data_IF_305558361177
#
_entry.id   IF_305558361177
#
_cell.length_a   1.000
_cell.length_b   1.000
_cell.length_c   1.000
_cell.angle_alpha   90.00
_cell.angle_beta   90.00
_cell.angle_gamma   90.00
#
_symmetry.space_group_name_H-M   'P 1'
#
loop_
_entity.id
_entity.type
_entity.pdbx_description
1 polymer ?
#
# COMPACT_ATOMS: atom_id res chain seq x y z
N UNK A 1 32.07 68.42 -1.84
CA UNK A 1 32.07 67.64 -0.92
C UNK A 1 30.69 66.50 -0.77
N UNK A 2 30.06 66.82 -1.37
CA UNK A 2 28.09 65.98 -1.73
C UNK A 2 29.01 64.38 -2.30
N UNK A 3 29.78 65.00 -3.51
CA UNK A 3 30.24 63.47 -3.93
C UNK A 3 30.95 62.45 -3.54
N UNK A 4 31.72 63.26 -2.26
CA UNK A 4 32.51 62.10 -1.72
C UNK A 4 31.96 61.33 -1.24
N UNK A 5 30.61 62.01 0.14
CA UNK A 5 29.76 61.71 0.73
C UNK A 5 29.06 60.66 0.13
N UNK A 6 28.67 60.24 -0.76
CA UNK A 6 27.89 59.61 -1.68
C UNK A 6 28.80 57.94 -2.05
N UNK A 7 30.11 58.77 -2.48
CA UNK A 7 31.06 57.71 -2.78
C UNK A 7 31.29 56.81 -1.29
N UNK A 8 31.42 57.20 -0.40
CA UNK A 8 31.98 56.70 0.84
C UNK A 8 30.76 55.88 1.34
N UNK A 9 29.34 56.54 1.55
CA UNK A 9 28.23 55.33 1.82
C UNK A 9 27.84 54.25 0.65
N UNK A 10 28.22 54.36 -0.40
CA UNK A 10 27.97 53.25 -1.50
C UNK A 10 29.23 51.97 -1.43
N UNK A 11 30.61 52.47 -0.62
CA UNK A 11 31.92 51.91 -0.50
C UNK A 11 31.76 50.70 0.70
N UNK A 12 30.58 51.63 1.80
CA UNK A 12 30.12 51.21 3.31
C UNK A 12 29.06 50.19 2.74
N UNK A 13 27.98 50.35 1.92
CA UNK A 13 27.51 49.51 1.47
C UNK A 13 27.32 48.31 0.98
N UNK A 14 28.38 48.61 0.07
CA UNK A 14 29.03 47.16 -0.95
C UNK A 14 29.86 46.21 0.50
N UNK A 15 31.11 47.10 1.53
CA UNK A 15 31.49 46.10 2.33
C UNK A 15 30.33 45.31 3.03
N UNK A 16 29.30 46.52 3.91
CA UNK A 16 27.89 45.81 4.61
C UNK A 16 27.55 44.28 3.56
N UNK A 17 27.08 44.51 2.62
CA UNK A 17 26.55 43.11 1.59
C UNK A 17 27.64 42.15 1.49
N UNK A 18 29.21 42.87 1.48
CA UNK A 18 29.95 41.52 0.93
C UNK A 18 30.70 40.82 2.63
N UNK A 19 30.10 41.40 3.90
CA UNK A 19 30.70 40.98 4.99
C UNK A 19 29.16 39.98 5.67
N UNK A 20 27.84 40.65 5.19
CA UNK A 20 26.70 39.74 4.90
C UNK A 20 27.52 38.43 4.21
N UNK A 21 27.54 38.66 2.96
CA UNK A 21 27.80 37.32 2.50
C UNK A 21 28.67 36.33 2.89
N UNK A 22 29.78 36.42 3.39
CA UNK A 22 30.87 36.17 4.10
C UNK A 22 30.08 35.63 5.12
N UNK A 23 29.42 36.23 6.21
CA UNK A 23 29.25 35.50 6.98
C UNK A 23 27.92 34.78 6.83
N UNK A 24 27.32 34.74 5.64
CA UNK A 24 26.15 33.93 5.55
C UNK A 24 26.55 32.65 5.10
N UNK A 25 28.18 32.41 4.10
CA UNK A 25 28.88 31.52 3.92
C UNK A 25 29.57 30.62 5.04
N UNK A 26 29.87 31.65 5.73
CA UNK A 26 30.55 31.10 7.42
C UNK A 26 29.10 30.20 8.03
N UNK A 27 28.17 30.58 7.79
CA UNK A 27 26.76 29.94 8.64
C UNK A 27 26.53 28.80 8.01
N UNK A 28 26.62 28.56 6.53
CA UNK A 28 26.31 27.38 5.74
C UNK A 28 27.28 26.59 6.06
N UNK A 29 28.39 26.82 6.50
CA UNK A 29 30.20 26.20 6.59
C UNK A 29 29.45 25.37 7.87
N UNK A 30 29.15 25.67 8.98
CA UNK A 30 28.61 25.59 9.99
C UNK A 30 27.58 24.57 10.13
N UNK A 31 26.64 24.52 9.14
CA UNK A 31 25.88 23.07 8.96
C UNK A 31 24.88 23.95 9.64
N UNK A 32 24.04 25.83 9.91
CA UNK A 32 22.87 26.15 9.80
C UNK A 32 22.15 26.07 8.70
N UNK A 33 20.69 25.58 9.05
CA UNK A 33 19.82 26.18 7.88
C UNK A 33 19.29 27.33 8.24
N UNK A 34 19.44 28.64 7.41
CA UNK A 34 18.63 29.89 7.93
C UNK A 34 17.29 29.87 7.12
N UNK A 35 16.11 29.69 7.90
CA UNK A 35 14.94 30.01 7.57
C UNK A 35 14.33 31.46 7.91
N UNK A 36 14.14 32.40 7.09
CA UNK A 36 13.42 33.80 7.22
C UNK A 36 12.15 33.72 6.80
N UNK A 37 11.38 34.18 7.69
CA UNK A 37 9.71 34.28 7.33
C UNK A 37 9.12 35.82 7.84
N UNK A 38 8.12 36.22 7.14
CA UNK A 38 7.92 37.33 7.17
C UNK A 38 6.15 37.83 7.87
N UNK A 39 5.88 38.56 8.77
CA UNK A 39 4.58 38.40 9.22
C UNK A 39 3.76 39.96 8.77
N UNK A 40 2.90 40.12 9.80
CA UNK A 40 2.43 41.58 9.50
C UNK A 40 3.37 42.47 10.83
N UNK A 41 4.05 41.61 11.56
CA UNK A 41 5.11 42.40 12.38
C UNK A 41 6.75 42.86 12.19
N UNK A 42 6.96 41.72 11.20
CA UNK A 42 8.65 42.10 10.21
C UNK A 42 8.72 40.29 9.31
N UNK A 43 10.18 40.75 9.57
CA UNK A 43 11.15 39.64 9.48
C UNK A 43 11.55 39.65 10.78
N UNK A 44 11.73 37.92 10.87
CA UNK A 44 11.47 37.23 11.71
C UNK A 44 12.32 35.36 11.27
N UNK A 45 13.68 34.93 12.07
CA UNK A 45 14.11 33.90 12.22
C UNK A 45 12.89 33.21 12.20
N UNK A 46 12.71 32.03 11.68
CA UNK A 46 12.48 30.79 12.30
C UNK A 46 13.52 29.25 12.63
N UNK A 47 13.66 29.44 14.04
CA UNK A 47 14.42 28.49 14.69
C UNK A 47 14.14 27.19 14.49
N UNK A 48 15.50 26.25 13.75
CA UNK A 48 15.52 24.65 14.28
C UNK A 48 15.12 24.23 15.60
N UNK A 49 14.05 24.52 16.10
CA UNK A 49 13.99 24.15 17.39
C UNK A 49 13.25 22.92 17.68
N UNK A 50 14.06 22.05 18.09
CA UNK A 50 13.69 20.53 18.38
C UNK A 50 13.13 20.65 19.90
N UNK A 51 12.38 20.53 20.18
CA UNK A 51 11.59 20.21 21.51
C UNK A 51 9.79 20.71 21.75
N UNK A 52 9.11 19.69 21.41
CA UNK A 52 8.06 19.56 22.48
C UNK A 52 7.47 17.99 23.25
N UNK A 53 8.26 17.57 24.30
CA UNK A 53 7.82 15.93 24.54
C UNK A 53 7.24 16.60 25.37
N UNK A 54 5.65 16.31 25.15
CA UNK A 54 4.73 16.71 26.24
C UNK A 54 4.36 15.06 27.05
N UNK A 55 4.69 15.05 28.05
CA UNK A 55 4.13 13.42 28.91
C UNK A 55 3.26 14.05 29.83
N UNK A 56 2.06 13.12 29.38
CA UNK A 56 1.01 13.24 30.30
C UNK A 56 1.19 12.35 31.54
N UNK A 57 1.00 13.12 32.63
CA UNK A 57 1.10 12.43 33.78
C UNK A 57 0.05 11.47 33.99
N UNK A 58 -0.12 10.49 34.18
CA UNK A 58 -0.50 9.14 34.91
C UNK A 58 -1.47 9.57 36.24
N UNK A 59 -2.17 10.82 36.48
CA UNK A 59 -2.99 10.86 37.01
C UNK A 59 -4.54 11.25 37.02
N UNK A 60 -5.43 11.03 36.41
CA UNK A 60 -6.54 10.74 36.83
C UNK A 60 -7.32 12.10 36.10
N UNK A 61 -7.84 10.92 34.16
CA UNK A 61 -8.82 11.31 33.41
C UNK A 61 -8.54 10.41 31.64
N UNK A 62 -7.62 9.62 31.56
CA UNK A 62 -7.48 8.84 30.57
C UNK A 62 -7.66 7.18 30.60
N UNK A 63 -9.55 7.41 30.86
CA UNK A 63 -10.19 6.03 30.63
C UNK A 63 -10.28 5.35 30.00
N UNK A 64 -8.92 4.39 29.27
CA UNK A 64 -9.30 3.51 28.95
C UNK A 64 -9.67 3.22 27.34
N UNK A 65 -10.11 4.18 26.76
CA UNK A 65 -10.55 4.26 25.06
C UNK A 65 -10.14 5.44 24.49
N UNK A 66 -8.60 5.62 24.14
CA UNK A 66 -7.99 6.69 23.77
C UNK A 66 -8.13 6.34 21.69
N UNK A 67 -9.67 7.53 21.81
CA UNK A 67 -9.19 7.84 19.81
C UNK A 67 -8.03 8.22 19.85
N UNK A 68 -7.16 8.38 18.57
CA UNK A 68 -5.98 9.27 18.05
C UNK A 68 -7.04 9.98 16.88
N UNK A 69 -6.81 10.61 16.34
CA UNK A 69 -7.23 11.88 15.44
C UNK A 69 -6.05 12.92 15.25
N UNK A 70 -4.95 12.44 13.84
CA UNK A 70 -4.02 13.55 13.44
C UNK A 70 -4.18 14.07 12.21
N UNK A 71 -4.04 15.69 12.10
CA UNK A 71 -4.33 16.25 10.64
C UNK A 71 -3.22 16.90 10.52
N UNK A 72 -2.06 16.25 9.94
CA UNK A 72 -0.54 17.08 9.58
C UNK A 72 -0.75 17.40 7.81
N UNK A 73 0.09 18.29 8.02
CA UNK A 73 0.68 18.47 6.45
C UNK A 73 1.84 18.00 5.82
N UNK A 74 2.96 18.17 6.66
CA UNK A 74 4.31 17.74 6.52
C UNK A 74 4.73 16.67 7.53
N UNK A 75 4.30 15.87 8.14
CA UNK A 75 4.72 15.08 9.06
C UNK A 75 5.21 13.71 9.09
N UNK A 76 5.86 13.37 9.28
CA UNK A 76 6.50 11.86 9.83
C UNK A 76 5.93 11.36 10.96
N UNK A 77 4.80 10.33 11.02
CA UNK A 77 4.73 9.92 12.04
C UNK A 77 4.40 8.77 12.54
N UNK A 78 4.57 8.59 14.01
CA UNK A 78 4.87 7.56 14.85
C UNK A 78 3.92 7.07 15.58
N UNK A 79 3.58 5.63 15.97
CA UNK A 79 2.23 5.27 16.49
C UNK A 79 2.97 4.26 17.34
N UNK A 80 3.63 3.99 18.56
CA UNK A 80 4.38 2.76 19.46
C UNK A 80 3.79 2.67 20.90
N UNK A 81 3.79 1.46 21.30
CA UNK A 81 3.66 0.80 22.18
C UNK A 81 4.84 1.60 23.14
N UNK A 82 4.39 1.30 24.44
CA UNK A 82 5.47 2.13 25.77
C UNK A 82 4.81 2.34 26.92
N UNK A 83 5.33 2.10 28.07
CA UNK A 83 5.38 2.66 29.46
C UNK A 83 4.10 3.56 29.88
N UNK A 84 4.28 5.28 28.99
CA UNK A 84 3.18 6.05 29.61
C UNK A 84 3.03 6.94 28.37
N UNK A 85 1.87 7.64 28.45
CA UNK A 85 1.50 8.46 27.12
C UNK A 85 1.96 9.09 27.04
N UNK A 86 2.92 9.70 25.75
CA UNK A 86 3.66 10.54 25.42
C UNK A 86 3.44 10.87 24.35
N UNK A 87 3.73 12.30 23.92
CA UNK A 87 3.50 12.88 22.49
C UNK A 87 5.27 13.60 22.46
N UNK A 88 5.46 13.50 21.37
CA UNK A 88 7.03 13.95 21.20
C UNK A 88 7.46 14.65 19.55
N UNK A 89 7.35 15.61 19.47
CA UNK A 89 7.19 16.18 18.36
C UNK A 89 8.50 17.15 17.62
N UNK A 90 8.71 16.75 16.90
CA UNK A 90 9.94 17.64 16.61
C UNK A 90 9.73 18.53 14.75
N UNK A 91 10.17 19.54 15.04
CA UNK A 91 10.28 20.51 14.29
C UNK A 91 10.57 21.00 13.27
N UNK A 92 11.76 21.12 12.17
CA UNK A 92 12.45 21.56 11.39
C UNK A 92 12.01 22.68 10.13
N UNK A 93 12.29 23.85 10.67
CA UNK A 93 11.92 25.09 10.04
C UNK A 93 10.61 25.25 9.30
N UNK A 94 9.66 24.76 10.45
CA UNK A 94 8.43 25.10 9.73
C UNK A 94 7.69 25.96 10.59
N UNK A 95 6.59 27.01 9.68
CA UNK A 95 5.89 27.68 10.45
C UNK A 95 4.82 27.18 11.04
N UNK A 96 4.52 26.25 11.26
CA UNK A 96 3.44 25.63 11.71
C UNK A 96 3.60 24.42 12.93
N UNK A 97 3.46 24.44 14.15
CA UNK A 97 3.71 23.80 15.24
C UNK A 97 2.45 22.71 15.20
N UNK A 98 2.59 21.48 15.93
CA UNK A 98 1.83 20.49 15.94
C UNK A 98 0.74 20.84 17.20
N UNK A 99 -0.04 20.84 17.67
CA UNK A 99 -0.96 21.62 18.55
C UNK A 99 -2.00 20.02 19.19
N UNK A 100 -1.41 19.87 20.15
CA UNK A 100 -1.90 18.53 20.80
C UNK A 100 -2.84 18.98 21.83
N UNK A 101 -3.89 18.68 21.61
CA UNK A 101 -5.42 18.22 22.76
C UNK A 101 -5.93 17.05 22.97
N UNK A 102 -5.97 16.74 24.23
CA UNK A 102 -7.44 15.69 25.06
C UNK A 102 -8.16 16.39 25.35
N UNK A 103 -9.27 15.83 24.64
CA UNK A 103 -10.70 16.21 24.55
C UNK A 103 -11.39 14.77 24.47
N UNK A 104 -12.78 14.75 25.52
CA UNK A 104 -13.82 13.65 25.84
C UNK A 104 -12.37 11.92 25.46
N UNK A 105 -11.09 12.46 26.07
CA UNK A 105 -10.71 11.10 25.52
C UNK A 105 -10.14 10.53 24.38
N UNK A 106 -9.85 11.63 23.37
CA UNK A 106 -9.30 11.25 21.79
C UNK A 106 -8.21 12.50 22.57
N UNK A 107 -7.02 12.44 21.79
CA UNK A 107 -6.05 12.61 21.77
C UNK A 107 -6.14 13.16 19.93
N UNK A 108 -6.31 14.43 20.16
CA UNK A 108 -6.35 15.23 18.44
C UNK A 108 -4.69 15.89 18.32
N UNK A 109 -3.82 15.86 17.55
CA UNK A 109 -2.66 16.77 17.44
C UNK A 109 -3.25 17.22 15.44
N UNK A 110 -3.58 18.41 15.86
CA UNK A 110 -3.46 19.54 14.35
C UNK A 110 -2.05 20.50 14.42
N UNK A 111 -2.49 21.02 13.19
CA UNK A 111 -1.44 22.04 12.98
C UNK A 111 -2.26 23.42 13.35
N UNK A 112 -1.19 24.29 14.34
CA UNK A 112 -1.79 25.72 14.38
C UNK A 112 -1.71 26.44 13.11
N UNK A 113 -2.24 27.56 13.35
CA UNK A 113 -2.31 27.93 11.76
C UNK A 113 -0.65 29.20 11.25
N UNK A 114 -0.77 29.10 10.17
CA UNK A 114 0.64 29.63 10.01
C UNK A 114 0.65 31.01 10.43
N UNK A 115 2.02 31.20 10.61
CA UNK A 115 2.26 32.37 11.57
C UNK A 115 3.02 33.52 10.71
N UNK A 116 2.86 32.80 8.99
CA UNK A 116 3.78 34.32 8.03
C UNK A 116 3.30 33.39 7.03
N UNK A 117 4.73 34.25 5.87
CA UNK A 117 4.79 33.72 4.56
C UNK A 117 6.28 33.68 4.56
N UNK A 118 6.98 32.70 4.36
CA UNK A 118 8.67 32.28 4.46
C UNK A 118 9.23 32.07 3.40
N UNK A 119 10.15 32.28 3.07
CA UNK A 119 11.27 32.05 1.53
C UNK A 119 12.52 31.87 2.51
N UNK A 120 12.68 30.28 2.97
CA UNK A 120 14.43 29.72 3.10
C UNK A 120 15.22 29.41 2.04
N UNK A 121 16.29 29.90 1.24
CA UNK A 121 17.42 29.21 1.08
C UNK A 121 17.78 28.19 1.74
N UNK A 122 17.36 27.18 1.10
CA UNK A 122 18.07 25.86 0.72
C UNK A 122 19.00 25.73 -0.16
N UNK A 123 19.71 26.39 0.09
CA UNK A 123 21.14 26.45 -1.11
C UNK A 123 21.88 25.24 -0.05
N UNK A 124 21.46 23.80 -0.82
CA UNK A 124 22.23 22.46 -0.37
C UNK A 124 22.93 22.22 0.96
N UNK A 125 21.79 22.15 2.05
CA UNK A 125 21.99 21.23 3.21
C UNK A 125 22.90 19.67 2.94
N UNK A 126 23.77 19.23 3.18
CA UNK A 126 24.88 18.14 2.98
C UNK A 126 24.47 17.21 3.38
N UNK A 127 23.97 17.21 4.15
CA UNK A 127 23.25 16.38 5.95
C UNK A 127 21.99 15.26 5.07
N UNK A 128 21.57 15.98 4.52
CA UNK A 128 20.28 15.14 4.19
C UNK A 128 18.75 16.16 4.86
N UNK A 129 17.74 15.84 3.89
CA UNK A 129 16.75 16.86 4.46
C UNK A 129 16.13 16.15 6.24
N UNK A 130 16.26 17.02 6.80
CA UNK A 130 15.50 17.00 8.72
C UNK A 130 14.02 16.87 7.96
N UNK A 131 13.31 16.11 8.63
CA UNK A 131 11.97 16.15 8.58
C UNK A 131 11.08 16.02 9.68
N UNK A 132 10.32 16.68 9.61
CA UNK A 132 9.32 17.14 10.89
C UNK A 132 8.83 15.49 11.18
N UNK A 133 8.61 15.21 12.72
CA UNK A 133 8.07 14.21 12.52
C UNK A 133 6.96 14.26 14.45
N UNK A 134 6.26 13.39 14.63
CA UNK A 134 5.22 13.33 15.91
C UNK A 134 5.44 11.87 16.45
N UNK A 135 5.66 11.14 17.13
CA UNK A 135 5.74 10.23 18.25
C UNK A 135 4.72 10.19 18.75
N UNK A 136 3.99 9.63 18.94
CA UNK A 136 2.80 9.03 20.18
C UNK A 136 3.56 7.96 20.50
N UNK A 137 3.56 7.57 21.91
CA UNK A 137 3.79 6.60 22.61
C UNK A 137 2.50 6.15 23.53
N UNK A 138 2.23 4.75 23.65
CA UNK A 138 0.79 4.55 24.01
C UNK A 138 0.87 3.81 25.54
N UNK A 139 0.87 3.64 26.36
CA UNK A 139 0.91 2.91 27.62
C UNK A 139 -0.34 1.39 27.35
N UNK A 140 -1.09 1.59 26.60
CA UNK A 140 -1.90 0.11 26.05
C UNK A 140 -2.09 -0.10 24.34
N UNK A 141 -2.21 -1.02 24.73
CA UNK A 141 -2.74 -1.61 23.29
C UNK A 141 -3.95 -1.57 21.90
N UNK A 142 -5.12 -1.14 23.05
CA UNK A 142 -5.99 -1.22 22.16
C UNK A 142 -6.54 0.16 22.90
N UNK A 143 -7.56 0.73 21.41
CA UNK A 143 -7.91 1.90 21.14
C UNK A 143 -9.25 1.80 20.54
N UNK A 144 -9.80 2.96 20.73
CA UNK A 144 -10.98 3.02 19.50
C UNK A 144 -10.97 3.05 18.30
N UNK A 145 -10.94 4.52 17.78
CA UNK A 145 -11.06 4.59 16.30
C UNK A 145 -9.20 5.18 16.46
N UNK A 146 -8.79 5.05 15.50
CA UNK A 146 -7.13 5.56 15.18
C UNK A 146 -7.21 6.27 13.68
N UNK A 147 -7.31 7.50 13.66
CA UNK A 147 -7.19 8.29 12.08
C UNK A 147 -5.81 8.94 12.18
N UNK A 148 -5.33 8.59 10.74
CA UNK A 148 -4.03 9.64 10.42
C UNK A 148 -4.44 10.37 9.13
N UNK A 149 -4.75 11.66 9.08
CA UNK A 149 -4.56 11.66 7.93
C UNK A 149 -3.70 13.04 7.51
N UNK A 150 -2.49 12.62 7.00
CA UNK A 150 -1.28 13.66 5.86
C UNK A 150 -1.52 13.65 4.84
N UNK A 151 -0.65 14.94 4.37
CA UNK A 151 -0.45 15.37 3.43
C UNK A 151 0.50 14.86 2.86
N UNK A 152 1.86 14.61 3.25
CA UNK A 152 3.28 14.67 3.12
C UNK A 152 3.65 14.03 4.25
N UNK A 153 3.79 12.43 4.08
CA UNK A 153 4.99 11.87 5.27
C UNK A 153 4.85 10.72 5.60
N UNK A 154 6.02 9.97 6.23
CA UNK A 154 5.77 8.66 6.37
C UNK A 154 5.00 8.22 7.48
N UNK A 155 4.05 7.47 7.64
CA UNK A 155 3.08 6.25 9.00
C UNK A 155 3.48 5.62 9.22
N UNK A 156 4.28 5.17 10.64
CA UNK A 156 4.62 3.59 10.96
C UNK A 156 3.87 3.34 12.35
N UNK A 157 2.91 2.59 12.12
CA UNK A 157 2.26 2.14 13.23
C UNK A 157 2.66 0.72 13.94
N UNK A 158 2.83 0.64 15.31
CA UNK A 158 3.65 -0.86 15.82
C UNK A 158 2.79 -0.88 17.56
N UNK A 159 2.54 -2.03 17.08
CA UNK A 159 1.86 -2.77 18.31
C UNK A 159 0.35 -2.36 18.67
N UNK A 160 -0.45 -2.02 17.70
CA UNK A 160 -2.12 -1.48 18.11
C UNK A 160 -2.87 -2.38 17.59
N UNK A 161 -3.94 -2.17 18.90
CA UNK A 161 -5.40 -3.08 18.76
C UNK A 161 -6.48 -2.19 18.39
N UNK A 162 -7.26 -2.06 17.66
CA UNK A 162 -8.56 -0.74 17.20
C UNK A 162 -9.52 -1.36 17.53
N UNK A 163 -10.89 -0.75 17.02
CA UNK A 163 -11.91 -0.89 16.47
C UNK A 163 -12.23 -0.61 15.40
N UNK A 164 -12.00 1.29 15.38
CA UNK A 164 -11.13 1.52 13.90
C UNK A 164 -9.99 2.17 13.36
N UNK A 165 -9.38 1.60 12.45
CA UNK A 165 -7.90 2.30 11.75
C UNK A 165 -8.62 2.98 10.80
N UNK A 166 -8.19 4.31 10.74
CA UNK A 166 -7.35 4.88 8.98
C UNK A 166 -6.87 5.79 9.00
N UNK A 167 -5.99 5.75 7.67
CA UNK A 167 -4.94 6.19 7.51
C UNK A 167 -5.04 6.58 6.11
N UNK A 168 -4.97 7.87 6.24
CA UNK A 168 -4.80 8.63 4.38
C UNK A 168 -4.08 9.61 4.45
N UNK A 169 -2.58 9.40 3.18
CA UNK A 169 -1.80 10.04 3.17
C UNK A 169 -1.63 10.29 1.40
N UNK A 170 -1.34 11.70 0.88
CA UNK A 170 -1.21 11.55 -0.11
C UNK A 170 -0.09 11.39 -0.64
N UNK A 171 1.36 11.51 0.03
CA UNK A 171 2.93 11.64 -0.15
C UNK A 171 3.55 10.93 1.13
N UNK A 172 3.80 9.49 0.92
CA UNK A 172 4.57 9.37 1.60
C UNK A 172 4.82 7.30 1.81
N UNK A 173 5.03 6.76 2.87
CA UNK A 173 5.12 5.15 2.82
C UNK A 173 4.31 4.98 4.34
N UNK A 174 3.11 4.02 3.80
CA UNK A 174 3.19 3.51 5.21
C UNK A 174 3.53 2.26 5.59
N UNK A 175 3.94 1.90 7.21
CA UNK A 175 4.37 0.79 7.75
C UNK A 175 3.92 0.31 8.71
N UNK A 176 2.61 -1.15 8.68
CA UNK A 176 2.12 -1.54 9.94
C UNK A 176 2.84 -3.09 9.94
N UNK A 177 2.99 -2.63 11.75
CA UNK A 177 3.47 -4.12 12.06
C UNK A 177 2.34 -4.28 13.40
N UNK A 178 2.34 -5.67 13.36
CA UNK A 178 1.21 -6.49 15.10
C UNK A 178 0.13 -5.10 14.80
N UNK A 179 -0.92 -5.21 14.19
CA UNK A 179 -1.88 -4.45 13.92
C UNK A 179 -3.04 -5.47 14.22
N UNK A 180 -4.28 -5.03 15.04
CA UNK A 180 -5.19 -5.98 15.22
C UNK A 180 -6.62 -5.15 14.94
N UNK A 181 -7.85 -5.01 14.27
CA UNK A 181 -8.92 -3.98 13.81
C UNK A 181 -10.14 -4.92 13.71
N UNK A 182 -11.46 -4.01 14.18
CA UNK A 182 -12.20 -4.40 13.46
C UNK A 182 -12.53 -4.09 12.20
N UNK A 183 -12.03 -2.59 11.83
CA UNK A 183 -12.75 -2.36 10.47
C UNK A 183 -11.16 -1.74 10.49
N UNK A 184 -10.05 -1.71 8.91
CA UNK A 184 -9.32 -0.57 8.43
C UNK A 184 -9.42 -0.01 7.12
N UNK A 185 -9.32 1.22 7.13
CA UNK A 185 -8.85 1.53 5.54
C UNK A 185 -8.00 2.76 5.65
N UNK A 186 -6.87 2.02 4.16
CA UNK A 186 -5.85 2.79 4.27
C UNK A 186 -6.00 3.54 2.70
N UNK A 187 -5.92 4.31 2.44
CA UNK A 187 -5.41 5.56 1.64
C UNK A 187 -4.33 5.91 1.56
N UNK A 188 -3.36 5.89 -0.16
CA UNK A 188 -2.56 5.78 -0.17
C UNK A 188 -2.35 6.31 -1.52
N UNK A 189 -1.85 8.27 -1.56
CA UNK A 189 -1.71 8.43 -2.69
C UNK A 189 -0.55 8.26 -3.53
N UNK A 190 0.70 8.51 -3.25
CA UNK A 190 1.97 8.18 -3.80
C UNK A 190 3.05 7.74 -2.42
N UNK A 191 3.38 6.42 -2.93
CA UNK A 191 4.28 5.84 -1.77
C UNK A 191 4.05 3.98 -1.36
N UNK A 192 5.13 3.54 -0.68
CA UNK A 192 4.82 2.11 -0.46
C UNK A 192 4.34 1.87 0.57
N UNK A 193 3.22 1.23 0.51
CA UNK A 193 2.50 0.52 1.60
C UNK A 193 3.21 -0.63 2.03
N UNK A 194 3.67 -1.08 3.37
CA UNK A 194 3.96 -2.38 4.17
C UNK A 194 3.15 -2.80 5.33
N UNK A 195 2.37 -3.47 5.14
CA UNK A 195 1.67 -4.50 6.29
C UNK A 195 1.70 -6.08 6.60
N UNK A 196 2.50 -6.02 7.92
CA UNK A 196 3.08 -6.84 8.32
C UNK A 196 2.37 -7.43 9.25
N UNK A 197 1.91 -8.85 9.51
CA UNK A 197 0.60 -9.08 10.70
C UNK A 197 -0.26 -8.39 10.95
N UNK A 198 -0.88 -7.79 10.64
CA UNK A 198 -2.47 -7.53 10.04
C UNK A 198 -3.44 -8.52 10.04
N UNK A 199 -4.19 -7.69 11.09
CA UNK A 199 -5.23 -9.04 11.33
C UNK A 199 -6.57 -7.94 11.16
N UNK A 200 -7.10 -8.11 10.45
CA UNK A 200 -8.70 -6.81 10.45
C UNK A 200 -9.85 -7.69 9.59
N UNK A 201 -11.31 -7.35 10.39
CA UNK A 201 -11.93 -8.00 9.73
C UNK A 201 -12.81 -7.59 8.80
N UNK A 202 -12.70 -6.35 8.30
CA UNK A 202 -13.12 -5.68 7.35
C UNK A 202 -11.92 -4.48 6.76
N UNK A 203 -10.92 -4.74 5.48
CA UNK A 203 -10.03 -4.03 4.86
C UNK A 203 -10.00 -3.36 3.61
N UNK A 204 -10.68 -2.09 3.44
CA UNK A 204 -10.27 -1.24 2.66
C UNK A 204 -8.69 -0.90 2.21
N UNK A 205 -7.98 -1.23 1.54
CA UNK A 205 -6.37 -0.05 1.19
C UNK A 205 -6.79 0.43 -0.34
N UNK A 206 -6.48 1.27 -0.14
CA UNK A 206 -6.11 1.86 -2.05
C UNK A 206 -4.96 2.60 -1.59
N UNK A 207 -3.74 2.33 -2.70
CA UNK A 207 -2.85 2.96 -3.12
C UNK A 207 -2.80 3.55 -4.75
N UNK A 208 -2.85 4.94 -4.94
CA UNK A 208 -2.70 4.78 -6.70
C UNK A 208 -1.36 4.64 -7.06
N UNK A 209 -0.40 5.05 -6.23
CA UNK A 209 0.96 4.69 -7.06
C UNK A 209 1.88 4.74 -6.17
N UNK A 210 2.75 3.50 -6.07
CA UNK A 210 3.60 2.78 -5.60
C UNK A 210 3.35 1.06 -4.92
N UNK A 211 4.51 0.43 -4.80
CA UNK A 211 4.42 -0.77 -3.88
C UNK A 211 3.42 -0.99 -2.86
N UNK A 212 2.75 -2.28 -2.91
CA UNK A 212 1.89 -2.97 -1.85
C UNK A 212 2.46 -4.22 -1.04
N UNK A 213 2.91 -4.10 -0.16
CA UNK A 213 3.43 -5.44 0.28
C UNK A 213 2.16 -5.79 2.05
N UNK A 214 1.71 -6.81 1.53
CA UNK A 214 1.13 -7.23 2.43
C UNK A 214 1.21 -9.22 3.01
N UNK A 215 2.00 -8.61 3.92
CA UNK A 215 2.31 -10.44 4.75
C UNK A 215 1.65 -10.43 6.06
N UNK A 216 1.47 -11.85 6.13
CA UNK A 216 1.37 -12.61 7.22
C UNK A 216 -0.26 -12.21 8.01
N UNK A 217 -1.27 -12.29 6.74
CA UNK A 217 -2.21 -11.64 6.86
C UNK A 217 -3.25 -12.64 7.65
N UNK A 218 -3.70 -12.58 8.80
CA UNK A 218 -4.48 -13.81 9.47
C UNK A 218 -5.98 -13.17 9.75
N UNK A 219 -7.11 -14.14 9.21
CA UNK A 219 -8.70 -12.77 9.61
C UNK A 219 -9.02 -13.24 11.09
N UNK A 220 -9.30 -12.60 12.25
CA UNK A 220 -9.93 -13.51 13.51
C UNK A 220 -11.09 -13.72 13.51
N UNK A 221 -11.79 -13.88 12.31
CA UNK A 221 -13.85 -13.93 12.28
C UNK A 221 -14.03 -13.09 10.84
N UNK A 222 -14.70 -13.43 9.82
CA UNK A 222 -16.06 -12.89 8.96
C UNK A 222 -15.67 -12.30 7.97
N UNK A 223 -14.24 -12.50 7.39
CA UNK A 223 -13.43 -10.97 6.70
C UNK A 223 -13.04 -10.75 5.39
N UNK A 224 -13.55 -9.72 5.08
CA UNK A 224 -13.47 -8.92 3.50
C UNK A 224 -11.88 -8.37 3.20
N UNK A 225 -11.49 -8.69 2.01
CA UNK A 225 -10.01 -7.66 1.84
C UNK A 225 -10.73 -7.06 0.66
N UNK A 226 -11.07 -5.47 0.58
CA UNK A 226 -10.95 -5.01 -0.62
C UNK A 226 -9.44 -4.05 -0.63
N UNK A 227 -8.66 -4.77 -2.13
CA UNK A 227 -7.49 -4.07 -2.17
C UNK A 227 -7.39 -3.46 -3.57
N UNK A 228 -7.81 -2.20 -3.76
CA UNK A 228 -6.92 -1.45 -4.88
C UNK A 228 -5.77 -1.37 -4.87
N UNK A 229 -4.93 -0.97 -6.30
CA UNK A 229 -3.95 -0.80 -6.23
C UNK A 229 -3.71 -0.10 -8.02
N UNK A 230 -3.80 1.00 -8.24
CA UNK A 230 -3.36 1.80 -9.25
C UNK A 230 -2.23 1.81 -10.39
N UNK A 231 -1.25 1.37 -9.14
CA UNK A 231 0.13 1.66 -10.03
C UNK A 231 1.13 0.55 -9.26
N UNK A 232 1.95 -0.10 -9.65
CA UNK A 232 3.11 -0.93 -8.62
C UNK A 232 3.05 -2.03 -8.12
N UNK A 233 3.66 -2.73 -8.43
CA UNK A 233 3.51 -4.09 -7.65
C UNK A 233 3.02 -4.67 -6.67
N UNK A 234 1.99 -5.49 -6.68
CA UNK A 234 1.71 -5.83 -4.77
C UNK A 234 2.14 -7.51 -4.88
N UNK A 235 2.28 -7.59 -3.52
CA UNK A 235 3.07 -8.92 -3.07
C UNK A 235 2.00 -9.23 -1.61
N UNK A 236 1.29 -10.72 -2.35
CA UNK A 236 0.78 -10.80 -0.95
C UNK A 236 1.40 -12.07 -0.52
N UNK A 237 1.35 -12.18 1.05
CA UNK A 237 2.01 -13.35 1.72
C UNK A 237 1.25 -14.23 2.98
N UNK A 238 1.01 -15.17 2.67
CA UNK A 238 0.36 -16.04 3.60
C UNK A 238 -1.07 -15.36 4.13
N UNK A 239 -1.94 -14.96 2.97
CA UNK A 239 -3.07 -14.07 3.19
C UNK A 239 -4.38 -15.17 3.22
N UNK A 240 -4.85 -14.79 4.45
CA UNK A 240 -6.47 -15.81 4.95
C UNK A 240 -7.75 -14.73 5.01
N UNK A 241 -8.60 -15.11 4.36
CA UNK A 241 -10.10 -14.47 4.44
C UNK A 241 -10.98 -15.27 4.08
N UNK A 242 -12.62 -14.75 3.78
CA UNK A 242 -13.41 -15.35 3.74
C UNK A 242 -13.99 -14.65 1.76
N UNK A 243 -13.55 -13.89 1.60
CA UNK A 243 -13.62 -12.52 0.91
C UNK A 243 -12.65 -11.65 0.40
N UNK A 244 -11.65 -12.32 -0.43
CA UNK A 244 -10.58 -10.98 -1.26
C UNK A 244 -11.23 -9.95 -2.49
N UNK A 245 -11.39 -9.34 -2.73
CA UNK A 245 -11.60 -8.35 -3.97
C UNK A 245 -9.96 -7.43 -4.28
N UNK A 246 -9.58 -7.98 -5.66
CA UNK A 246 -8.38 -7.18 -5.97
C UNK A 246 -8.12 -6.50 -6.78
N UNK A 247 -8.48 -5.26 -7.10
CA UNK A 247 -8.66 -4.39 -8.40
C UNK A 247 -7.15 -3.80 -8.54
N UNK A 248 -6.45 -4.34 -9.68
CA UNK A 248 -4.87 -4.15 -10.01
C UNK A 248 -4.71 -3.55 -10.85
N UNK A 249 -4.02 -2.28 -10.85
CA UNK A 249 -3.17 -2.29 -12.26
C UNK A 249 -1.18 -2.48 -12.12
N UNK A 250 -0.94 -3.89 -12.70
CA UNK A 250 0.48 -3.72 -12.31
C UNK A 250 0.54 -5.62 -11.83
N UNK A 251 2.04 -5.47 -11.81
CA UNK A 251 1.98 -7.40 -10.71
C UNK A 251 1.46 -7.84 -9.97
N UNK A 252 0.88 -9.16 -9.44
CA UNK A 252 0.17 -9.80 -8.30
C UNK A 252 1.12 -10.88 -8.09
N UNK A 253 2.23 -10.55 -6.85
CA UNK A 253 2.78 -12.10 -6.72
C UNK A 253 2.36 -12.70 -5.29
N UNK A 254 1.37 -13.61 -5.47
CA UNK A 254 1.11 -13.82 -4.52
C UNK A 254 1.32 -15.64 -3.74
N UNK A 255 1.51 -15.96 -2.50
CA UNK A 255 1.82 -17.29 -2.04
C UNK A 255 1.39 -17.10 -0.89
N UNK A 256 0.83 -18.99 -0.74
CA UNK A 256 -0.04 -19.15 0.32
C UNK A 256 -1.10 -18.48 0.61
N UNK A 257 -2.30 -18.57 0.10
CA UNK A 257 -3.51 -17.62 -0.12
C UNK A 257 -4.43 -18.42 0.08
N UNK A 258 -5.63 -18.49 1.13
CA UNK A 258 -6.57 -19.29 1.56
C UNK A 258 -7.83 -18.12 1.26
N UNK A 259 -8.61 -18.05 0.83
CA UNK A 259 -9.15 -17.48 0.16
C UNK A 259 -11.04 -18.29 -0.03
N UNK A 260 -12.13 -18.09 0.68
CA UNK A 260 -13.38 -18.66 0.85
C UNK A 260 -14.02 -18.13 -0.52
N UNK A 261 -13.79 -17.04 -1.17
CA UNK A 261 -13.71 -16.34 -2.55
C UNK A 261 -12.80 -15.36 -2.82
N UNK A 262 -11.87 -15.64 -4.02
CA UNK A 262 -11.06 -14.94 -4.39
C UNK A 262 -11.60 -14.53 -5.87
N UNK A 263 -11.07 -12.97 -5.73
CA UNK A 263 -11.54 -12.00 -7.04
C UNK A 263 -10.64 -11.21 -7.58
N UNK A 264 -9.97 -10.97 -8.70
CA UNK A 264 -8.54 -10.41 -9.37
C UNK A 264 -9.42 -9.91 -10.18
N UNK A 265 -9.62 -8.24 -10.03
CA UNK A 265 -9.61 -7.79 -11.21
C UNK A 265 -8.76 -6.65 -11.83
N UNK A 266 -7.89 -7.45 -13.19
CA UNK A 266 -6.65 -6.20 -13.59
C UNK A 266 -6.86 -5.57 -14.80
N UNK A 267 -6.29 -4.43 -14.94
CA UNK A 267 -5.97 -3.82 -15.72
C UNK A 267 -4.90 -4.07 -17.10
N UNK A 268 -3.73 -4.43 -16.73
CA UNK A 268 -2.38 -5.26 -17.22
C UNK A 268 -1.57 -5.45 -16.16
N UNK A 269 -0.37 -6.23 -16.06
CA UNK A 269 0.43 -6.86 -15.44
C UNK A 269 0.01 -8.31 -15.06
N UNK A 270 1.15 -8.79 -14.90
CA UNK A 270 0.90 -10.44 -14.62
C UNK A 270 0.28 -10.59 -13.38
N UNK A 271 -0.17 -11.87 -12.65
CA UNK A 271 -0.69 -12.45 -11.92
C UNK A 271 0.28 -13.99 -11.93
N UNK A 272 0.92 -14.53 -10.76
CA UNK A 272 1.27 -15.36 -10.45
C UNK A 272 1.35 -15.64 -8.89
N UNK A 273 0.13 -16.60 -8.55
CA UNK A 273 -0.17 -17.02 -7.38
C UNK A 273 0.56 -18.67 -6.89
N UNK A 274 1.18 -19.04 -6.55
CA UNK A 274 2.13 -20.01 -6.23
C UNK A 274 1.44 -20.96 -5.52
N UNK A 275 0.73 -20.50 -4.29
CA UNK A 275 -0.20 -21.67 -3.55
C UNK A 275 -1.16 -21.17 -3.36
N UNK A 276 -2.11 -22.11 -3.31
CA UNK A 276 -3.35 -21.57 -3.09
C UNK A 276 -3.82 -22.76 -2.10
N UNK A 277 -4.53 -22.78 -1.16
CA UNK A 277 -4.99 -23.41 0.06
C UNK A 277 -5.99 -23.77 0.27
N UNK A 278 -6.94 -24.44 -0.34
CA UNK A 278 -8.46 -24.83 -0.32
C UNK A 278 -8.98 -24.07 -0.61
N UNK A 279 -8.98 -23.05 -1.53
CA UNK A 279 -10.20 -22.05 -1.90
C UNK A 279 -11.09 -22.60 -2.30
N UNK A 280 -12.59 -21.88 -2.06
CA UNK A 280 -13.65 -22.46 -2.63
C UNK A 280 -13.69 -21.38 -4.20
N UNK A 281 -14.21 -20.30 -4.24
CA UNK A 281 -13.96 -19.68 -6.10
C UNK A 281 -12.62 -19.04 -6.10
N UNK A 282 -12.10 -18.92 -7.40
CA UNK A 282 -11.26 -17.88 -7.39
C UNK A 282 -11.60 -17.69 -9.02
N UNK A 283 -11.33 -15.98 -9.36
CA UNK A 283 -12.48 -15.77 -10.75
C UNK A 283 -10.67 -14.21 -10.78
N UNK A 284 -10.57 -14.57 -11.98
CA UNK A 284 -9.68 -13.92 -12.56
C UNK A 284 -9.88 -13.11 -13.78
N UNK A 285 -10.05 -11.77 -13.74
CA UNK A 285 -10.46 -10.98 -15.50
C UNK A 285 -9.57 -10.03 -15.02
N UNK A 286 -9.02 -9.88 -16.39
CA UNK A 286 -8.03 -8.81 -16.66
C UNK A 286 -7.74 -8.63 -18.15
N UNK A 287 -7.43 -7.07 -18.94
CA UNK A 287 -6.47 -7.20 -20.07
C UNK A 287 -5.34 -7.80 -20.60
N UNK A 288 -3.77 -7.30 -19.79
CA UNK A 288 -3.24 -7.90 -20.61
C UNK A 288 -1.67 -8.35 -19.35
N UNK A 289 -1.31 -9.59 -19.94
CA UNK A 289 -0.43 -9.97 -19.17
C UNK A 289 -0.48 -11.26 -18.79
N UNK A 290 0.55 -12.26 -18.04
CA UNK A 290 -0.01 -13.65 -18.01
C UNK A 290 -0.40 -14.38 -16.53
N UNK A 291 -1.43 -15.04 -16.48
CA UNK A 291 -1.61 -15.58 -15.43
C UNK A 291 -1.27 -17.27 -15.12
N UNK A 292 -0.56 -16.86 -13.97
CA UNK A 292 0.28 -18.48 -13.33
C UNK A 292 -1.07 -18.32 -11.69
N UNK A 293 -1.70 -19.42 -12.09
CA UNK A 293 -2.29 -20.59 -10.53
C UNK A 293 -1.89 -22.01 -10.25
N UNK A 294 -1.55 -21.52 -9.03
CA UNK A 294 -0.93 -23.01 -8.79
C UNK A 294 -1.24 -23.47 -7.26
N UNK A 295 -2.26 -25.00 -6.94
CA UNK A 295 -2.75 -25.07 -5.69
C UNK A 295 -3.91 -25.74 -5.54
N UNK A 296 -4.77 -25.80 -4.78
CA UNK A 296 -6.11 -25.97 -4.48
C UNK A 296 -7.14 -24.89 -4.59
N UNK A 297 -8.27 -25.31 -5.10
CA UNK A 297 -9.63 -24.52 -5.04
C UNK A 297 -10.44 -25.26 -5.26
N UNK A 298 -11.94 -24.87 -5.04
CA UNK A 298 -12.96 -26.02 -5.56
C UNK A 298 -13.22 -25.05 -6.65
N UNK A 299 -12.83 -24.05 -7.33
CA UNK A 299 -13.75 -23.44 -8.79
C UNK A 299 -12.22 -22.38 -9.00
N UNK A 300 -12.05 -22.21 -10.34
CA UNK A 300 -11.17 -21.48 -11.17
C UNK A 300 -11.68 -21.42 -11.91
N UNK A 301 -12.15 -19.73 -12.28
CA UNK A 301 -12.28 -18.96 -13.51
C UNK A 301 -11.06 -18.22 -14.14
N UNK A 302 -10.66 -17.95 -15.12
CA UNK A 302 -9.72 -17.03 -15.77
C UNK A 302 -10.08 -16.34 -17.22
N UNK A 303 -10.45 -15.14 -17.49
CA UNK A 303 -10.69 -14.80 -18.77
C UNK A 303 -9.90 -13.43 -18.61
N UNK A 304 -8.73 -13.94 -20.02
CA UNK A 304 -8.36 -12.13 -20.06
C UNK A 304 -7.72 -12.26 -21.78
N UNK A 305 -7.68 -10.64 -21.73
CA UNK A 305 -7.90 -9.92 -23.41
C UNK A 305 -6.26 -10.88 -23.73
N UNK A 306 -5.21 -10.92 -23.14
CA UNK A 306 -4.21 -11.32 -23.88
C UNK A 306 -2.97 -11.66 -22.79
N UNK A 307 -2.16 -13.00 -23.04
CA UNK A 307 -1.47 -13.37 -22.57
C UNK A 307 -1.82 -15.27 -21.93
N UNK A 308 -0.34 -15.41 -21.53
CA UNK A 308 -0.72 -16.67 -21.03
C UNK A 308 -0.96 -17.41 -19.63
N UNK A 309 -2.08 -18.41 -20.04
CA UNK A 309 -2.31 -18.85 -18.72
C UNK A 309 -2.14 -20.22 -18.39
N UNK A 310 -1.02 -20.14 -17.26
CA UNK A 310 -0.62 -21.73 -16.71
C UNK A 310 -2.05 -21.72 -15.39
N UNK A 311 -2.49 -23.41 -15.56
CA UNK A 311 -3.12 -23.54 -14.41
C UNK A 311 -2.98 -24.97 -14.12
N UNK A 312 -2.12 -24.92 -12.49
CA UNK A 312 -1.97 -26.36 -11.95
C UNK A 312 -2.70 -26.35 -10.43
N UNK A 313 -3.93 -25.71 -10.49
CA UNK A 313 -5.48 -26.05 -9.63
C UNK A 313 -5.89 -27.31 -9.62
N UNK A 314 -6.38 -27.53 -8.40
CA UNK A 314 -6.63 -28.68 -7.85
C UNK A 314 -5.79 -29.76 -7.22
N UNK A 315 -4.78 -28.79 -6.50
CA UNK A 315 -4.19 -29.72 -5.43
C UNK A 315 -5.22 -29.92 -4.17
N UNK A 316 -5.02 -31.15 -3.62
CA UNK A 316 -5.88 -31.56 -2.26
C UNK A 316 -7.12 -32.48 -2.72
N UNK A 317 -8.26 -31.91 -1.71
CA UNK A 317 -9.78 -32.61 -1.75
C UNK A 317 -10.54 -32.66 -2.54
N UNK A 318 -10.64 -31.71 -3.32
CA UNK A 318 -11.30 -30.95 -4.39
C UNK A 318 -10.88 -31.11 -5.63
N UNK A 319 -12.22 -31.79 -6.33
CA UNK A 319 -12.86 -30.89 -7.52
C UNK A 319 -12.25 -29.65 -8.09
N UNK A 320 -11.84 -29.63 -9.20
CA UNK A 320 -11.93 -27.67 -9.55
C UNK A 320 -12.47 -27.69 -11.13
N UNK A 321 -13.54 -27.39 -11.23
CA UNK A 321 -13.93 -27.12 -12.29
C UNK A 321 -13.51 -26.06 -12.49
N UNK A 322 -13.01 -25.75 -13.96
CA UNK A 322 -12.00 -24.85 -14.54
C UNK A 322 -12.47 -24.51 -15.64
N UNK A 323 -12.47 -23.07 -15.86
CA UNK A 323 -12.75 -22.58 -17.23
C UNK A 323 -12.04 -21.28 -17.45
N UNK A 324 -11.42 -21.14 -18.67
CA UNK A 324 -10.10 -20.74 -18.89
C UNK A 324 -10.17 -20.04 -20.32
N UNK A 325 -10.02 -18.44 -20.53
CA UNK A 325 -10.14 -18.41 -21.81
C UNK A 325 -9.09 -16.80 -21.93
N UNK A 326 -8.78 -17.12 -22.77
CA UNK A 326 -7.60 -15.93 -23.42
C UNK A 326 -8.03 -15.34 -25.38
N UNK A 327 -7.80 -14.59 -25.65
CA UNK A 327 -8.08 -14.36 -26.86
C UNK A 327 -6.64 -13.92 -27.40
N UNK A 328 -5.45 -13.59 -27.24
CA UNK A 328 -4.41 -13.55 -27.80
C UNK A 328 -2.98 -14.54 -26.50
N UNK A 329 -3.04 -15.62 -26.58
CA UNK A 329 -1.76 -16.07 -25.80
C UNK A 329 -2.31 -17.79 -26.05
N UNK A 330 -1.96 -18.50 -24.70
CA UNK A 330 -1.62 -20.05 -24.99
C UNK A 330 -2.27 -20.70 -23.05
N UNK A 331 -2.78 -21.42 -23.29
CA UNK A 331 -3.57 -21.70 -22.41
C UNK A 331 -2.38 -23.05 -22.01
N UNK A 332 -1.99 -23.77 -20.71
CA UNK A 332 -1.64 -24.75 -20.10
C UNK A 332 -2.32 -25.34 -19.01
N UNK A 333 -2.89 -26.55 -18.84
CA UNK A 333 -2.95 -26.90 -17.90
C UNK A 333 -2.33 -28.12 -17.80
N UNK A 334 -1.41 -28.32 -16.71
CA UNK A 334 -0.27 -29.06 -15.85
C UNK A 334 -0.99 -30.24 -15.41
N UNK A 335 -1.97 -30.56 -14.43
CA UNK A 335 -2.15 -31.62 -13.99
C UNK A 335 -4.16 -31.59 -13.94
N UNK A 336 -4.32 -32.95 -13.87
CA UNK A 336 -5.84 -33.27 -13.50
C UNK A 336 -5.53 -34.55 -12.86
N UNK A 337 -6.09 -34.22 -11.70
CA UNK A 337 -6.78 -35.26 -10.57
C UNK A 337 -8.13 -36.13 -11.32
N UNK A 338 -7.97 -37.64 -11.40
CA UNK A 338 -8.34 -38.45 -12.27
C UNK A 338 -9.93 -38.18 -12.07
N UNK A 339 -10.84 -37.98 -11.07
CA UNK A 339 -11.93 -37.80 -10.79
C UNK A 339 -12.64 -36.64 -11.29
N UNK A 340 -13.43 -37.18 -12.63
CA UNK A 340 -14.41 -35.89 -12.86
C UNK A 340 -14.77 -34.24 -12.93
N UNK A 341 -14.61 -33.48 -13.66
CA UNK A 341 -14.20 -32.26 -14.05
C UNK A 341 -14.77 -31.63 -15.53
N UNK A 342 -15.94 -30.44 -15.98
CA UNK A 342 -15.92 -30.16 -16.90
C UNK A 342 -14.70 -28.79 -16.59
N UNK A 343 -14.04 -29.53 -17.36
CA UNK A 343 -12.71 -27.68 -17.94
C UNK A 343 -13.06 -27.23 -19.60
N UNK A 344 -13.02 -26.32 -19.86
CA UNK A 344 -13.50 -25.72 -20.20
C UNK A 344 -12.42 -24.37 -20.82
N UNK A 345 -11.17 -24.87 -22.41
CA UNK A 345 -10.46 -23.65 -22.43
C UNK A 345 -10.75 -23.30 -23.83
N UNK A 346 -10.41 -21.82 -23.64
CA UNK A 346 -10.97 -21.25 -24.62
C UNK A 346 -9.59 -20.22 -25.13
N UNK A 347 -8.88 -20.59 -26.03
CA UNK A 347 -7.91 -19.81 -27.03
C UNK A 347 -8.38 -19.04 -28.40
N UNK A 348 -8.65 -17.67 -28.46
CA UNK A 348 -8.97 -17.38 -30.07
C UNK A 348 -7.54 -17.44 -30.56
N UNK A 349 -6.23 -16.82 -30.29
CA UNK A 349 -4.97 -17.04 -31.48
C UNK A 349 -4.54 -17.86 -30.38
N UNK A 350 -4.17 -18.98 -30.32
CA UNK A 350 -3.15 -19.58 -29.30
C UNK A 350 -3.07 -20.71 -29.64
N UNK A 351 -2.48 -21.93 -28.54
CA UNK A 351 -2.72 -22.91 -28.03
C UNK A 351 -3.12 -23.29 -26.52
N UNK A 352 -3.79 -24.71 -26.54
CA UNK A 352 -4.28 -25.44 -25.31
C UNK A 352 -3.63 -26.02 -25.17
N UNK A 353 -2.57 -26.37 -24.10
CA UNK A 353 -2.02 -27.83 -24.15
C UNK A 353 -2.60 -28.35 -22.57
N UNK A 354 -2.98 -29.29 -22.64
CA UNK A 354 -3.59 -30.11 -21.36
C UNK A 354 -2.75 -31.64 -21.13
N UNK A 355 -2.76 -31.96 -19.89
CA UNK A 355 -1.87 -33.26 -19.62
C UNK A 355 -1.39 -33.40 -20.68
N UNK A 356 -0.23 -32.92 -21.27
CA UNK A 356 0.91 -33.68 -22.76
C UNK A 356 -0.14 -33.05 -23.58
N UNK A 357 -1.14 -33.07 -24.03
CA UNK A 357 -2.04 -32.86 -25.25
C UNK A 357 -1.87 -31.46 -25.74
N UNK A 358 -1.79 -31.08 -26.67
CA UNK A 358 -2.00 -29.76 -26.90
C UNK A 358 -2.89 -30.08 -28.52
N UNK A 359 -3.66 -28.25 -28.67
CA UNK A 359 -4.49 -27.74 -30.00
C UNK A 359 -3.59 -26.86 -30.23
N UNK A 360 -3.58 -26.36 -31.31
CA UNK A 360 -3.33 -25.28 -31.73
C UNK A 360 -4.41 -24.66 -33.04
N UNK A 361 -4.24 -23.42 -33.61
CA UNK A 361 -5.13 -22.88 -34.09
C UNK A 361 -5.72 -21.78 -33.66
N UNK A 362 -6.48 -21.02 -34.39
CA UNK A 362 -7.22 -20.02 -34.24
C UNK A 362 -8.71 -20.50 -33.41
N UNK A 363 -8.94 -20.05 -32.29
CA UNK A 363 -10.28 -20.51 -31.60
C UNK A 363 -10.17 -22.02 -31.15
N UNK A 364 -8.55 -22.22 -30.83
CA UNK A 364 -8.84 -23.38 -30.13
C UNK A 364 -9.78 -23.56 -28.66
N UNK A 365 -10.24 -24.67 -28.47
CA UNK A 365 -10.81 -24.95 -27.64
C UNK A 365 -10.84 -26.47 -26.87
N UNK A 366 -11.03 -26.47 -25.70
CA UNK A 366 -11.12 -27.77 -25.25
C UNK A 366 -12.18 -28.07 -24.09
N UNK A 367 -13.19 -28.68 -24.30
CA UNK A 367 -14.34 -29.19 -23.30
C UNK A 367 -13.83 -30.97 -22.80
N UNK A 368 -13.24 -30.99 -21.79
CA UNK A 368 -13.67 -32.29 -21.04
C UNK A 368 -14.60 -32.12 -20.69
N UNK A 369 -15.74 -33.01 -20.52
CA UNK A 369 -16.94 -33.62 -19.62
C UNK A 369 -16.82 -35.28 -19.60
N UNK A 370 -16.25 -35.79 -18.24
CA UNK A 370 -16.48 -36.93 -18.13
C UNK A 370 -17.50 -37.56 -16.97
N UNK A 371 -18.40 -38.31 -17.66
CA UNK A 371 -19.74 -38.99 -16.66
C UNK A 371 -19.01 -40.15 -16.44
N UNK A 372 -19.62 -40.37 -15.30
CA UNK A 372 -19.11 -41.37 -14.22
C UNK A 372 -18.89 -42.86 -14.97
N UNK A 373 -17.53 -43.48 -14.49
CA UNK A 373 -17.77 -45.47 -14.44
C UNK A 373 -18.73 -46.28 -15.71
N UNK A 374 -18.53 -46.42 -16.40
CA UNK A 374 -18.31 -47.77 -17.45
C UNK A 374 -17.65 -47.03 -19.13
N UNK A 375 -16.98 -45.51 -19.20
CA UNK A 375 -16.96 -45.56 -20.60
C UNK A 375 -15.71 -44.28 -21.15
N UNK A 376 -14.47 -44.61 -21.48
CA UNK A 376 -13.70 -43.70 -21.47
C UNK A 376 -13.74 -42.34 -21.77
N UNK A 377 -12.19 -41.57 -21.25
CA UNK A 377 -12.51 -40.64 -21.08
C UNK A 377 -12.19 -39.33 -22.82
N UNK A 378 -13.29 -39.37 -23.00
CA UNK A 378 -14.00 -38.14 -24.05
C UNK A 378 -13.29 -36.51 -23.71
N UNK A 379 -12.17 -36.55 -24.00
CA UNK A 379 -11.83 -35.27 -24.77
C UNK A 379 -12.33 -34.50 -25.67
N UNK A 380 -13.02 -33.59 -25.43
CA UNK A 380 -14.18 -32.96 -26.31
C UNK A 380 -13.71 -31.69 -27.16
N UNK A 381 -12.71 -31.82 -27.89
CA UNK A 381 -12.45 -30.46 -28.68
C UNK A 381 -13.30 -30.11 -29.81
N UNK A 382 -13.57 -28.64 -29.37
CA UNK A 382 -14.37 -28.01 -30.41
C UNK A 382 -13.47 -27.05 -30.71
N UNK A 383 -13.18 -26.45 -31.72
CA UNK A 383 -12.88 -25.17 -32.48
C UNK A 383 -14.11 -24.50 -32.80
N UNK A 384 -14.34 -23.17 -31.95
CA UNK A 384 -15.22 -22.29 -33.22
C UNK A 384 -15.27 -21.87 -34.58
N UNK A 385 -13.82 -21.63 -35.20
CA UNK A 385 -12.96 -21.21 -36.89
C UNK A 385 -11.69 -21.84 -36.26
N UNK A 386 -11.27 -22.81 -36.84
CA UNK A 386 -9.31 -23.33 -36.99
C UNK A 386 -9.16 -24.57 -37.32
N UNK A 387 -8.14 -25.58 -37.38
CA UNK A 387 -7.85 -26.90 -37.57
C UNK A 387 -7.12 -27.51 -36.07
N UNK A 388 -7.57 -28.22 -35.65
CA UNK A 388 -7.11 -28.91 -34.62
C UNK A 388 -5.69 -29.84 -35.53
N UNK A 389 -4.39 -28.98 -34.80
CA UNK A 389 -3.87 -29.96 -34.72
C UNK A 389 -3.35 -30.68 -33.58
N UNK A 390 -3.41 -32.16 -33.43
CA UNK A 390 -2.90 -32.97 -32.03
C UNK A 390 -1.60 -33.10 -32.63
N UNK A 391 -0.42 -33.47 -31.66
CA UNK A 391 1.00 -34.19 -31.78
C UNK A 391 0.48 -35.88 -32.00
#
# INVERSE_FOLDING_TARGET
MAADRQKRVRIAAVAIAAAGLVLMGAGYLSGSSLWVAADQKGLFMVEDTPRSRVSYPEEGRISRAVGIQLHLDDFDVQIVHGEKLSVETVCYGSLRSPDVKVKDGILEIGETASQGRGVGTTLLDPRGQKRNQVRITLPYRRCGTVSCVLQKGDVLVDHLEADDLEIDTRQGDIQLHDISAQQAAIRLGRGNGSLLEVYVSEMDYQNERGQSTYQNATPQRGKTLNFASAGGPVKLQKLQVDIARLQLDGDLQASDVKAGQLYIRRTSGQVEISRLQDNGVISVIGGTGDVSLQGGSQQATVNIDSGDILLDVGRGKYACPTTAITQKGSITQQRQLAETYAVDCLAEDGKVTRAGKTVEGKNSFTTAAHYTRDDRSKMLLKTQKGDIALP
#
